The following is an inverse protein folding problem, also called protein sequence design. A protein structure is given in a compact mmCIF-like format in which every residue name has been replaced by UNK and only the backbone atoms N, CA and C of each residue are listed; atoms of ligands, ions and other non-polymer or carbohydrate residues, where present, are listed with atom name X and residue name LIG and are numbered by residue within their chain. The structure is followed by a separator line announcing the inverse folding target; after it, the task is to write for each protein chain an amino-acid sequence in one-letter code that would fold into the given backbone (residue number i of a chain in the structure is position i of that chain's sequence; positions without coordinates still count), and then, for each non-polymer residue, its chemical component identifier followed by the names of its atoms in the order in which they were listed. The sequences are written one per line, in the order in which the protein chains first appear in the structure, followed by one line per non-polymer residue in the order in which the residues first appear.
data_IF_147581419604
#
_entry.id   IF_147581419604
#
_cell.length_a   1.000
_cell.length_b   1.000
_cell.length_c   1.000
_cell.angle_alpha   90.00
_cell.angle_beta   90.00
_cell.angle_gamma   90.00
#
_symmetry.space_group_name_H-M   'P 1'
#
loop_
_entity.id
_entity.type
_entity.pdbx_description
1 polymer ?
#
# COMPACT_ATOMS: atom_id res chain seq x y z
N UNK A 1 14.56 -1.39 -5.11
CA UNK A 1 15.84 -0.18 -4.71
C UNK A 1 15.04 1.16 -4.27
N UNK A 2 15.77 1.01 -3.68
CA UNK A 2 15.41 2.36 -2.27
C UNK A 2 15.94 3.84 -2.91
N UNK A 3 15.13 4.57 -2.99
CA UNK A 3 15.92 6.33 -3.22
C UNK A 3 17.31 6.51 -2.19
N UNK A 4 18.19 7.17 -2.90
CA UNK A 4 19.52 7.70 -2.04
C UNK A 4 19.40 8.32 -0.97
N UNK A 5 19.40 8.65 0.28
CA UNK A 5 19.77 8.48 1.34
C UNK A 5 19.68 10.08 1.63
N UNK A 6 20.80 10.70 1.34
CA UNK A 6 20.36 12.41 0.92
C UNK A 6 19.16 12.68 0.21
N UNK A 7 18.18 12.42 -0.48
CA UNK A 7 17.22 12.75 -1.13
C UNK A 7 15.47 12.44 -0.21
N UNK A 8 15.95 12.09 0.43
CA UNK A 8 14.71 11.59 2.04
C UNK A 8 14.08 10.49 1.51
N UNK A 9 12.74 10.29 2.06
CA UNK A 9 12.06 9.28 1.81
C UNK A 9 10.55 9.75 0.48
N UNK A 10 9.85 9.48 -0.05
CA UNK A 10 9.35 10.32 -1.27
C UNK A 10 7.77 10.21 -0.85
N UNK A 11 7.05 10.83 -0.78
CA UNK A 11 5.20 10.73 -0.31
C UNK A 11 4.90 11.71 -1.44
N UNK A 12 3.67 11.17 -2.16
CA UNK A 12 3.02 12.04 -3.50
C UNK A 12 2.06 13.30 -2.83
N UNK A 13 2.40 14.65 -3.19
CA UNK A 13 1.98 15.41 -1.92
C UNK A 13 0.43 15.41 -1.95
N UNK A 14 -0.24 15.03 -3.00
CA UNK A 14 -2.09 15.06 -2.47
C UNK A 14 -2.08 13.78 -1.53
N UNK A 15 -1.17 13.15 -1.54
CA UNK A 15 -1.36 11.85 -0.54
C UNK A 15 -1.52 12.46 0.79
N UNK A 16 -0.29 13.07 1.18
CA UNK A 16 0.49 14.00 1.90
C UNK A 16 -0.81 15.05 2.37
N UNK A 17 -1.32 15.51 2.02
CA UNK A 17 -2.82 16.44 2.45
C UNK A 17 -3.23 16.06 2.85
N UNK A 18 -4.21 14.79 2.67
CA UNK A 18 -4.81 13.68 3.13
C UNK A 18 -4.80 13.41 4.20
N UNK A 19 -3.33 12.41 4.87
CA UNK A 19 -3.23 11.39 5.38
C UNK A 19 -2.57 13.02 6.82
N UNK A 20 -2.39 14.09 6.92
CA UNK A 20 -2.52 15.30 7.78
C UNK A 20 -3.66 15.56 8.01
N UNK A 21 -4.96 15.73 6.98
CA UNK A 21 -6.40 16.44 7.51
C UNK A 21 -6.48 15.00 7.80
N UNK A 22 -6.57 13.63 7.76
CA UNK A 22 -7.36 13.06 8.70
C UNK A 22 -6.65 12.63 10.10
N UNK A 23 -5.45 12.60 10.18
CA UNK A 23 -4.39 12.91 11.34
C UNK A 23 -5.28 13.54 12.46
N UNK A 24 -5.16 15.40 12.00
CA UNK A 24 -5.67 16.54 12.65
C UNK A 24 -7.64 15.55 13.14
N UNK A 25 -8.16 15.61 12.15
CA UNK A 25 -9.72 15.09 12.86
C UNK A 25 -9.42 13.71 13.50
N UNK A 26 -8.94 12.92 13.23
CA UNK A 26 -8.31 12.03 14.15
C UNK A 26 -9.53 10.52 13.22
N UNK A 27 -9.88 10.93 12.11
CA UNK A 27 -10.72 10.45 11.52
C UNK A 27 -10.01 9.12 10.89
N UNK A 28 -11.04 7.86 11.03
CA UNK A 28 -10.44 6.24 10.99
C UNK A 28 -10.67 6.27 9.53
N UNK A 29 -11.03 6.99 8.42
CA UNK A 29 -11.05 7.33 7.04
C UNK A 29 -10.39 6.49 5.98
N UNK A 30 -11.02 5.66 5.34
CA UNK A 30 -9.94 5.42 4.00
C UNK A 30 -9.28 5.69 3.08
N UNK A 31 -8.86 5.99 3.16
CA UNK A 31 -7.41 6.81 2.55
C UNK A 31 -7.36 6.46 0.79
N UNK A 32 -7.77 6.65 -0.04
CA UNK A 32 -8.22 6.14 -1.76
C UNK A 32 -6.42 6.63 -1.91
N UNK A 33 -5.60 5.58 -2.82
CA UNK A 33 -4.40 6.44 -3.44
C UNK A 33 -4.27 5.54 -4.45
N UNK A 34 -3.66 6.17 -5.54
CA UNK A 34 -3.04 5.46 -6.66
C UNK A 34 -1.71 5.76 -6.57
N UNK A 35 -1.31 5.91 -5.70
CA UNK A 35 0.48 6.65 -5.33
C UNK A 35 1.17 5.25 -5.04
N UNK A 36 1.29 4.27 -5.79
CA UNK A 36 2.00 3.11 -5.48
C UNK A 36 3.58 3.68 -5.49
N UNK A 37 4.47 4.39 -5.44
CA UNK A 37 5.40 4.96 -4.92
C UNK A 37 6.02 5.36 -3.65
N UNK A 38 4.98 6.25 -3.08
CA UNK A 38 4.77 6.66 -2.18
C UNK A 38 5.59 5.46 -0.91
N UNK A 39 6.75 5.99 -0.09
CA UNK A 39 6.54 5.81 1.27
C UNK A 39 5.64 5.46 2.59
N UNK A 40 5.64 4.51 3.08
CA UNK A 40 5.32 4.47 4.44
C UNK A 40 5.91 5.24 5.27
N UNK A 41 5.02 6.59 6.10
CA UNK A 41 5.80 7.27 6.75
C UNK A 41 5.43 7.07 8.52
N UNK A 42 6.06 7.34 9.43
CA UNK A 42 5.19 6.46 10.76
C UNK A 42 3.79 7.51 11.18
N UNK A 43 3.72 8.82 10.50
CA UNK A 43 2.54 9.28 10.43
C UNK A 43 1.21 9.08 10.62
N UNK A 44 1.54 7.64 9.51
CA UNK A 44 0.46 6.72 8.69
C UNK A 44 0.49 5.73 9.61
N UNK A 45 0.61 5.12 10.27
CA UNK A 45 0.62 4.36 11.26
C UNK A 45 -0.66 4.41 11.71
N UNK A 46 -1.45 3.24 11.63
CA UNK A 46 -3.13 2.97 12.17
C UNK A 46 -3.96 3.81 11.03
N UNK A 47 -4.03 4.06 10.46
CA UNK A 47 -4.87 4.64 8.96
C UNK A 47 -4.40 3.15 7.99
N UNK A 48 -5.76 3.34 7.66
CA UNK A 48 -6.25 2.46 6.66
C UNK A 48 -6.09 2.59 5.01
N UNK A 49 -5.36 2.55 4.18
CA UNK A 49 -4.66 3.59 2.67
C UNK A 49 -5.24 1.65 2.02
N UNK A 50 -6.33 2.54 1.07
CA UNK A 50 -6.92 1.28 -0.18
C UNK A 50 -6.40 2.15 -1.37
N UNK A 51 -4.63 1.15 -1.54
CA UNK A 51 -3.82 1.37 -2.58
C UNK A 51 -4.86 0.19 -3.88
N UNK A 52 -4.31 1.53 -5.20
CA UNK A 52 -4.74 0.74 -6.17
C UNK A 52 -3.57 -0.50 -6.97
N UNK A 53 -4.51 -1.80 -7.52
CA UNK A 53 -3.29 -2.75 -7.76
C UNK A 53 -3.54 -2.40 -9.42
N UNK A 54 -4.14 -1.52 -9.93
CA UNK A 54 -4.99 -2.22 -11.39
C UNK A 54 -6.08 -2.03 -11.98
N UNK A 55 -6.55 -2.73 -11.27
CA UNK A 55 -8.03 -3.06 -11.22
C UNK A 55 -9.02 -2.50 -10.31
N UNK A 56 -8.61 -2.76 -8.70
CA UNK A 56 -9.46 -1.98 -7.80
C UNK A 56 -8.75 -1.63 -6.64
N UNK A 57 -9.31 -0.84 -5.27
CA UNK A 57 -8.39 -0.28 -4.28
C UNK A 57 -8.02 -1.32 -3.10
N UNK A 58 -6.91 -1.96 -2.76
CA UNK A 58 -7.20 -2.91 -1.92
C UNK A 58 -6.25 -2.16 -0.63
N UNK A 59 -7.54 -2.37 0.57
CA UNK A 59 -7.37 -1.57 1.76
C UNK A 59 -6.09 -2.14 2.37
N UNK A 60 -5.48 -1.76 2.91
CA UNK A 60 -4.25 -1.68 3.54
C UNK A 60 -3.95 -1.25 4.72
N UNK A 61 -3.92 -2.17 5.91
CA UNK A 61 -3.68 -1.59 7.56
C UNK A 61 -2.36 -0.68 7.49
N UNK A 62 -1.95 0.43 7.99
CA UNK A 62 -0.90 0.29 8.22
C UNK A 62 0.09 0.08 9.79
N UNK A 63 1.25 -0.71 9.94
CA UNK A 63 1.56 -0.83 10.77
C UNK A 63 3.07 -0.52 11.19
N UNK A 64 3.64 -0.40 11.95
CA UNK A 64 4.57 0.19 12.28
C UNK A 64 5.75 -0.61 11.90
N UNK A 65 5.42 -1.82 11.90
CA UNK A 65 6.92 -2.72 11.07
C UNK A 65 6.50 -2.30 9.66
N UNK A 66 5.61 -1.67 8.93
CA UNK A 66 5.48 -1.21 7.33
C UNK A 66 6.38 -0.27 7.41
N UNK A 67 7.01 1.07 8.38
CA UNK A 67 7.29 2.84 8.06
C UNK A 67 8.45 1.76 7.21
N UNK A 68 9.45 2.75 5.99
CA UNK A 68 10.20 2.93 5.26
C UNK A 68 9.63 1.88 4.25
N UNK A 69 8.74 1.04 4.13
CA UNK A 69 8.47 0.22 2.95
C UNK A 69 7.77 0.94 1.96
N UNK A 70 7.56 0.87 0.60
CA UNK A 70 6.10 1.63 -0.21
C UNK A 70 4.80 1.24 -0.11
N UNK A 71 4.13 1.49 -0.50
CA UNK A 71 2.54 1.07 -0.40
C UNK A 71 2.62 0.14 -1.49
N UNK A 72 3.40 0.48 -2.80
CA UNK A 72 3.07 -0.79 -3.64
C UNK A 72 3.73 -2.28 -3.73
N UNK A 73 4.15 -2.46 -1.73
CA UNK A 73 5.02 -3.71 -2.13
C UNK A 73 3.32 -4.07 -1.31
N UNK A 74 2.57 -3.99 -0.78
CA UNK A 74 1.41 -4.30 0.03
C UNK A 74 0.02 -4.45 -0.85
N UNK A 75 0.33 -4.28 -2.22
CA UNK A 75 -0.50 -4.53 -3.14
C UNK A 75 -0.41 -5.56 -4.68
N UNK A 76 -0.45 -6.59 -4.65
CA UNK A 76 0.02 -7.62 -5.76
C UNK A 76 -0.97 -7.00 -7.13
N UNK A 77 0.10 -6.89 -8.18
CA UNK A 77 -0.94 -6.25 -9.18
C UNK A 77 -1.02 -7.40 -10.47
N UNK A 78 -0.66 -8.52 -10.03
CA UNK A 78 -0.63 -9.79 -11.04
C UNK A 78 -1.05 -11.13 -10.42
N UNK A 79 -1.75 -11.79 -10.67
CA UNK A 79 -1.96 -13.26 -9.76
C UNK A 79 -1.44 -14.35 -10.38
N UNK A 80 -0.14 -14.36 -9.94
CA UNK A 80 0.63 -15.88 -10.70
C UNK A 80 -0.16 -16.88 -10.24
N UNK A 81 -0.54 -17.77 -10.99
CA UNK A 81 -1.19 -19.20 -11.29
C UNK A 81 -0.19 -20.44 -11.13
N UNK A 82 1.34 -20.20 -11.02
CA UNK A 82 2.32 -21.11 -10.93
C UNK A 82 2.37 -21.84 -12.86
N UNK A 83 3.16 -22.23 -13.09
CA UNK A 83 3.32 -22.95 -14.08
C UNK A 83 2.78 -23.95 -13.96
N UNK A 84 1.50 -24.42 -14.78
CA UNK A 84 0.86 -25.69 -14.69
C UNK A 84 1.31 -26.64 -15.76
N UNK A 85 1.60 -27.36 -14.60
CA UNK A 85 2.21 -29.09 -15.05
C UNK A 85 0.95 -29.67 -15.33
N UNK A 86 0.48 -30.44 -16.19
CA UNK A 86 -1.28 -31.34 -15.76
C UNK A 86 -0.97 -32.12 -14.78
N UNK A 87 -1.21 -31.55 -13.79
CA UNK A 87 -1.53 -31.88 -12.51
C UNK A 87 -2.05 -31.33 -11.22
N UNK A 88 -3.69 -31.68 -10.93
CA UNK A 88 -3.94 -31.49 -9.46
C UNK A 88 -4.92 -30.06 -9.64
N UNK A 89 -6.14 -29.75 -9.69
CA UNK A 89 -7.38 -28.85 -9.43
C UNK A 89 -6.99 -28.67 -8.15
N UNK A 90 -6.36 -27.62 -7.53
CA UNK A 90 -6.36 -27.56 -6.44
C UNK A 90 -7.21 -26.07 -5.98
N UNK A 91 -7.83 -26.30 -5.18
CA UNK A 91 -9.24 -26.08 -4.31
C UNK A 91 -9.07 -24.52 -4.55
N UNK A 92 -10.06 -23.44 -4.73
CA UNK A 92 -10.12 -22.26 -4.21
C UNK A 92 -10.50 -22.74 -2.76
N UNK A 93 -9.69 -21.47 -1.72
CA UNK A 93 -9.98 -21.31 -0.41
C UNK A 93 -11.22 -20.10 -0.23
N UNK A 94 -11.97 -20.56 0.49
CA UNK A 94 -12.82 -19.58 0.75
C UNK A 94 -12.35 -17.92 1.16
#
# INVERSE_FOLDING_TARGET
MSRSTRKGPFVHPKLWKKVIAAQNNQDRVVIKTWSRSSTILPEMVGMTIAVHDGRRHIPVLCSENMVGHKLGEFAFTRTYRGHRGKSERTSQRV
#
